data_IF_132447869443
#
_entry.id   IF_132447869443
#
_cell.length_a   1.000
_cell.length_b   1.000
_cell.length_c   1.000
_cell.angle_alpha   90.00
_cell.angle_beta   90.00
_cell.angle_gamma   90.00
#
_symmetry.space_group_name_H-M   'P 1'
#
loop_
_entity.id
_entity.type
_entity.pdbx_description
1 polymer ?
#
# COMPACT_ATOMS: atom_id res chain seq x y z
N UNK A 1 -62.19 34.11 -2.00
CA UNK A 1 -61.82 34.74 -2.89
C UNK A 1 -60.08 35.15 -2.84
N UNK A 2 -59.35 34.66 -3.16
CA UNK A 2 -57.75 34.51 -3.59
C UNK A 2 -57.12 34.35 -4.92
N UNK A 3 -57.42 34.85 -5.97
CA UNK A 3 -57.02 34.65 -7.29
C UNK A 3 -55.47 34.94 -7.43
N UNK A 4 -55.14 33.71 -7.28
CA UNK A 4 -53.69 33.14 -7.26
C UNK A 4 -52.88 34.27 -8.08
N UNK A 5 -52.00 35.01 -8.16
CA UNK A 5 -51.68 36.00 -8.98
C UNK A 5 -50.43 35.20 -9.92
N UNK A 6 -50.86 34.79 -10.84
CA UNK A 6 -49.83 33.59 -11.75
C UNK A 6 -49.09 35.06 -12.73
N UNK A 7 -47.88 35.25 -12.04
CA UNK A 7 -47.18 36.71 -12.91
C UNK A 7 -46.81 35.74 -13.99
N UNK A 8 -46.50 35.99 -15.45
CA UNK A 8 -46.06 35.38 -16.25
C UNK A 8 -44.04 35.27 -16.07
N UNK A 9 -43.74 34.06 -15.68
CA UNK A 9 -42.22 33.74 -15.11
C UNK A 9 -41.91 34.78 -16.22
N UNK A 10 -40.80 34.99 -16.11
CA UNK A 10 -40.04 36.08 -17.10
C UNK A 10 -38.93 35.18 -18.01
N UNK A 11 -39.30 35.07 -19.32
CA UNK A 11 -38.31 34.02 -20.48
C UNK A 11 -36.95 33.50 -19.77
N UNK A 12 -35.91 33.94 -18.79
CA UNK A 12 -35.59 33.23 -18.36
C UNK A 12 -35.30 32.05 -17.65
N UNK A 13 -36.70 31.97 -16.89
CA UNK A 13 -37.40 31.19 -15.97
C UNK A 13 -37.15 29.47 -16.20
N UNK A 14 -36.73 29.76 -17.65
CA UNK A 14 -36.63 27.57 -18.18
C UNK A 14 -35.58 27.33 -18.11
N UNK A 15 -34.20 28.38 -18.11
CA UNK A 15 -32.89 28.16 -18.32
C UNK A 15 -32.71 28.01 -16.49
N UNK A 16 -33.09 29.13 -15.99
CA UNK A 16 -32.96 28.45 -14.22
C UNK A 16 -32.99 27.01 -14.23
N UNK A 17 -34.96 26.93 -14.70
CA UNK A 17 -35.04 25.75 -14.44
C UNK A 17 -34.09 24.45 -14.44
N UNK A 18 -34.02 24.53 -15.80
CA UNK A 18 -32.64 23.26 -16.53
C UNK A 18 -31.41 23.23 -15.99
N UNK A 19 -31.02 24.63 -15.44
CA UNK A 19 -29.88 24.87 -14.60
C UNK A 19 -29.80 23.70 -13.57
N UNK A 20 -30.71 24.25 -12.85
CA UNK A 20 -31.40 23.76 -11.28
C UNK A 20 -31.57 22.10 -11.23
N UNK A 21 -32.08 21.53 -12.43
CA UNK A 21 -32.05 20.02 -12.85
C UNK A 21 -30.61 19.39 -12.98
N UNK A 22 -29.56 20.23 -14.04
CA UNK A 22 -28.42 19.85 -14.04
C UNK A 22 -27.74 20.01 -12.87
N UNK A 23 -27.42 20.70 -12.13
CA UNK A 23 -26.64 20.76 -10.82
C UNK A 23 -27.22 19.62 -9.63
N UNK A 24 -28.82 19.10 -10.29
CA UNK A 24 -29.08 18.37 -8.65
C UNK A 24 -28.49 17.07 -9.64
N UNK A 25 -28.96 16.49 -11.23
CA UNK A 25 -28.49 15.32 -12.01
C UNK A 25 -26.84 15.17 -11.21
N UNK A 26 -26.22 16.30 -11.49
CA UNK A 26 -24.38 16.26 -11.32
C UNK A 26 -24.29 15.98 -9.59
N UNK A 27 -24.80 16.43 -9.24
CA UNK A 27 -24.77 16.32 -7.39
C UNK A 27 -25.17 14.72 -6.95
N UNK A 28 -25.92 14.25 -7.80
CA UNK A 28 -26.44 12.70 -7.87
C UNK A 28 -25.28 11.65 -8.41
N UNK A 29 -25.12 12.05 -9.34
CA UNK A 29 -23.53 11.38 -10.14
C UNK A 29 -22.29 11.20 -9.45
N UNK A 30 -22.12 12.47 -9.13
CA UNK A 30 -20.79 12.35 -8.11
C UNK A 30 -20.83 11.54 -7.14
N UNK A 31 -21.97 11.40 -6.36
CA UNK A 31 -22.14 10.68 -5.05
C UNK A 31 -21.89 9.58 -5.75
N UNK A 32 -22.83 9.17 -6.39
CA UNK A 32 -22.94 7.71 -6.74
C UNK A 32 -21.51 7.49 -7.52
N UNK A 33 -21.19 8.19 -7.99
CA UNK A 33 -19.38 7.82 -8.67
C UNK A 33 -18.30 7.82 -7.10
N UNK A 34 -18.79 8.49 -6.48
CA UNK A 34 -17.90 8.27 -5.17
C UNK A 34 -18.26 7.13 -4.77
N UNK A 35 -19.52 6.52 -4.66
CA UNK A 35 -19.68 5.61 -4.06
C UNK A 35 -19.11 4.00 -4.79
N UNK A 36 -19.40 3.96 -6.18
CA UNK A 36 -18.89 2.75 -6.88
C UNK A 36 -17.40 3.15 -6.89
N UNK A 37 -16.76 3.82 -6.67
CA UNK A 37 -14.86 4.29 -6.75
C UNK A 37 -14.55 3.87 -5.77
N UNK A 38 -15.32 3.87 -4.28
CA UNK A 38 -15.05 2.97 -3.22
C UNK A 38 -15.01 1.66 -2.68
N UNK A 39 -16.24 1.22 -3.74
CA UNK A 39 -16.08 -0.27 -3.92
C UNK A 39 -15.35 -0.96 -4.60
N UNK A 40 -15.10 -0.29 -5.68
CA UNK A 40 -13.50 -0.59 -6.62
C UNK A 40 -12.59 -0.92 -6.10
N UNK A 41 -11.90 0.22 -5.51
CA UNK A 41 -11.10 0.65 -4.37
C UNK A 41 -10.79 -0.47 -3.17
N UNK A 42 -11.93 -0.89 -2.64
CA UNK A 42 -11.79 -1.95 -1.52
C UNK A 42 -11.65 -3.10 -2.26
N UNK A 43 -12.20 -3.31 -3.36
CA UNK A 43 -11.70 -5.04 -4.59
C UNK A 43 -10.25 -4.99 -4.59
N UNK A 44 -9.57 -3.83 -4.83
CA UNK A 44 -8.28 -3.55 -5.53
C UNK A 44 -7.55 -3.50 -4.04
N UNK A 45 -7.46 -3.33 -2.41
CA UNK A 45 -6.92 -3.52 -1.25
C UNK A 45 -7.28 -5.08 -1.41
N UNK A 46 -8.18 -5.93 -0.81
CA UNK A 46 -7.91 -7.01 -0.89
C UNK A 46 -7.03 -7.75 -1.24
N UNK A 47 -7.47 -7.86 -3.03
CA UNK A 47 -6.06 -8.06 -3.60
C UNK A 47 -4.45 -7.86 -3.33
N UNK A 48 -4.35 -6.61 -3.45
CA UNK A 48 -2.94 -5.74 -2.95
C UNK A 48 -2.51 -6.33 -1.07
N UNK A 49 -3.54 -6.66 0.01
CA UNK A 49 -3.22 -7.08 0.93
C UNK A 49 -2.65 -8.45 0.91
N UNK A 50 -3.25 -9.37 -0.05
CA UNK A 50 -2.66 -11.10 0.07
C UNK A 50 -0.95 -10.66 -0.60
N UNK A 51 -1.03 -10.11 -1.42
CA UNK A 51 0.48 -9.32 -2.20
C UNK A 51 1.63 -9.05 -0.90
N UNK A 52 0.86 -8.20 -0.59
CA UNK A 52 1.74 -7.37 0.88
C UNK A 52 1.91 -8.24 1.95
N UNK A 53 1.09 -9.14 2.01
CA UNK A 53 1.40 -10.24 3.32
C UNK A 53 2.80 -10.80 2.71
N UNK A 54 2.68 -11.85 1.09
CA UNK A 54 3.49 -12.41 0.95
C UNK A 54 4.77 -11.71 0.60
N UNK A 55 4.78 -10.16 0.24
CA UNK A 55 6.00 -9.65 0.09
C UNK A 55 7.18 -9.44 1.40
N UNK A 56 6.05 -9.24 2.47
CA UNK A 56 6.33 -9.13 3.92
C UNK A 56 7.17 -10.69 4.24
N UNK A 57 6.84 -11.44 4.17
CA UNK A 57 7.03 -12.93 4.48
C UNK A 57 8.35 -13.28 3.34
N UNK A 58 8.55 -12.65 2.03
CA UNK A 58 9.59 -12.96 1.64
C UNK A 58 10.81 -11.89 2.23
N UNK A 59 10.42 -10.65 2.35
CA UNK A 59 11.58 -10.05 2.86
C UNK A 59 12.22 -10.48 4.37
N UNK A 60 11.23 -11.16 4.87
CA UNK A 60 11.85 -11.96 5.94
C UNK A 60 12.55 -13.27 5.85
N UNK A 61 12.29 -13.83 4.74
CA UNK A 61 13.41 -14.86 4.66
C UNK A 61 14.40 -14.37 4.00
N UNK A 62 14.31 -13.10 2.99
CA UNK A 62 15.95 -12.79 2.59
C UNK A 62 16.39 -12.46 4.15
N UNK A 63 15.84 -11.63 5.13
CA UNK A 63 17.15 -11.39 6.19
C UNK A 63 17.68 -12.87 6.62
N UNK A 64 16.46 -13.61 7.19
CA UNK A 64 17.14 -15.25 7.34
C UNK A 64 18.21 -15.56 6.67
N UNK A 65 18.32 -15.56 5.39
CA UNK A 65 18.87 -15.98 4.18
C UNK A 65 19.91 -15.14 4.16
N UNK A 66 20.18 -13.95 4.34
CA UNK A 66 21.36 -12.79 4.53
C UNK A 66 21.91 -13.45 5.41
N UNK A 67 21.68 -13.68 6.57
CA UNK A 67 22.43 -13.95 8.05
C UNK A 67 23.12 -15.35 7.56
N UNK A 68 22.84 -15.80 7.30
CA UNK A 68 22.82 -17.52 6.95
C UNK A 68 24.13 -16.97 5.82
N UNK A 69 24.15 -16.84 4.65
CA UNK A 69 25.26 -16.67 3.79
C UNK A 69 25.98 -15.39 4.08
N UNK A 70 26.39 -14.53 4.92
CA UNK A 70 27.52 -14.15 5.45
C UNK A 70 27.86 -14.77 6.33
N UNK A 71 27.23 -15.38 7.24
CA UNK A 71 28.47 -16.34 8.22
C UNK A 71 29.04 -17.64 7.93
N UNK A 72 28.21 -18.54 7.08
CA UNK A 72 28.32 -19.90 6.58
C UNK A 72 29.07 -19.64 5.54
N UNK A 73 29.38 -18.46 4.52
CA UNK A 73 30.44 -18.71 3.41
C UNK A 73 31.42 -17.96 3.94
N UNK A 74 31.46 -17.27 5.13
CA UNK A 74 32.87 -16.68 4.99
C UNK A 74 33.56 -18.13 6.56
N UNK A 75 33.11 -18.50 7.02
CA UNK A 75 33.53 -19.62 8.20
C UNK A 75 33.88 -21.08 6.70
N UNK A 76 32.96 -21.24 6.23
CA UNK A 76 33.96 -22.15 5.05
C UNK A 76 34.83 -21.66 4.35
N UNK A 77 34.72 -20.79 3.50
CA UNK A 77 36.21 -20.05 3.18
C UNK A 77 37.41 -20.06 4.01
N UNK A 78 37.11 -19.56 5.27
CA UNK A 78 38.19 -19.25 6.06
C UNK A 78 38.47 -21.10 6.66
N UNK A 79 37.94 -22.16 6.79
CA UNK A 79 38.30 -23.36 6.91
C UNK A 79 38.90 -24.04 6.12
N UNK A 80 38.01 -24.21 4.50
CA UNK A 80 38.56 -24.44 3.61
C UNK A 80 39.95 -24.08 2.76
N UNK A 81 39.92 -22.41 2.68
CA UNK A 81 40.90 -21.81 2.33
C UNK A 81 42.44 -21.58 3.10
N UNK A 82 41.97 -21.34 3.93
CA UNK A 82 42.73 -21.29 5.32
C UNK A 82 43.37 -21.96 6.63
N UNK A 83 43.07 -22.92 5.93
CA UNK A 83 43.01 -23.78 6.95
C UNK A 83 42.65 -23.81 8.43
N UNK A 84 41.62 -23.12 8.77
CA UNK A 84 41.84 -22.23 10.41
C UNK A 84 40.83 -23.49 10.80
N UNK A 85 41.49 -24.20 12.20
CA UNK A 85 40.78 -24.67 13.18
C UNK A 85 41.08 -24.01 14.34
N UNK A 86 39.74 -24.09 15.30
CA UNK A 86 39.53 -23.44 16.46
C UNK A 86 40.95 -24.28 17.13
N UNK A 87 41.61 -23.43 17.77
CA UNK A 87 42.59 -23.91 18.28
C UNK A 87 42.10 -24.48 20.08
N UNK A 88 42.26 -25.49 20.54
CA UNK A 88 42.34 -26.44 21.76
C UNK A 88 43.11 -25.19 22.68
N UNK A 89 42.52 -25.33 23.90
CA UNK A 89 42.92 -24.71 24.99
C UNK A 89 44.43 -24.30 26.11
N UNK A 90 45.11 -25.38 25.03
CA UNK A 90 47.07 -25.78 25.07
C UNK A 90 47.27 -24.77 24.56
N UNK A 91 46.84 -24.20 23.20
CA UNK A 91 48.00 -23.36 22.25
C UNK A 91 47.41 -21.58 22.65
N UNK A 92 46.88 -21.47 23.14
CA UNK A 92 46.71 -19.54 23.73
C UNK A 92 47.68 -19.22 24.11
N UNK A 93 48.93 -18.41 23.56
CA UNK A 93 49.75 -17.46 24.07
C UNK A 93 49.42 -16.01 24.27
N UNK A 94 48.64 -15.96 25.37
CA UNK A 94 48.31 -14.54 25.33
C UNK A 94 50.02 -13.22 25.23
N UNK A 95 50.04 -12.69 24.54
CA UNK A 95 51.19 -11.53 24.95
C UNK A 95 50.35 -10.38 25.26
N UNK A 96 50.63 -9.80 26.01
CA UNK A 96 50.11 -8.46 26.65
C UNK A 96 51.07 -7.08 26.13
N UNK A 97 50.53 -6.22 25.65
CA UNK A 97 50.76 -5.22 24.86
C UNK A 97 52.16 -4.18 24.93
#
# INVERSE_FOLDING_TARGET
MSRGFFKPLPGGSFFMLLLFIAVLVSAIAVSYSAHWNRQLLNSLYAELSVRDKAQAEWGRLILEQSTWTAHSRIEALATDQLKMRIPNAADIRMVSP
#
